data_IF_796537247354
#
_entry.id   IF_796537247354
#
_cell.length_a   1.000
_cell.length_b   1.000
_cell.length_c   1.000
_cell.angle_alpha   90.00
_cell.angle_beta   90.00
_cell.angle_gamma   90.00
#
_symmetry.space_group_name_H-M   'P 1'
#
loop_
_entity.id
_entity.type
_entity.pdbx_description
1 polymer ?
#
# COMPACT_ATOMS: atom_id res chain seq x y z
N UNK A 1 3.90 -58.29 12.23
CA UNK A 1 2.79 -58.01 13.31
C UNK A 1 3.11 -56.63 12.76
N UNK A 2 1.60 -56.02 12.22
CA UNK A 2 0.59 -55.45 13.59
C UNK A 2 0.84 -54.86 14.71
N UNK A 3 1.17 -53.34 15.16
CA UNK A 3 0.36 -52.89 15.61
C UNK A 3 0.74 -51.06 14.98
N UNK A 4 -0.44 -50.53 15.62
CA UNK A 4 -0.75 -49.10 14.89
C UNK A 4 -0.78 -47.94 16.38
N UNK A 5 -0.73 -46.41 15.58
CA UNK A 5 -1.40 -45.46 15.86
C UNK A 5 -1.28 -44.97 17.32
N UNK A 6 -1.43 -43.40 18.23
CA UNK A 6 -1.43 -42.26 17.56
C UNK A 6 -0.47 -41.55 17.26
N UNK A 7 -0.67 -40.16 16.83
CA UNK A 7 -1.68 -39.20 17.05
C UNK A 7 -2.34 -38.54 18.02
N UNK A 8 -1.32 -38.00 18.56
CA UNK A 8 -1.35 -36.67 19.75
C UNK A 8 -0.01 -35.36 19.92
N UNK A 9 0.13 -34.35 19.47
CA UNK A 9 0.72 -32.88 19.46
C UNK A 9 -0.06 -31.98 19.48
N UNK A 10 -1.63 -31.79 19.61
CA UNK A 10 -1.57 -30.87 20.98
C UNK A 10 -1.62 -29.45 20.93
N UNK A 11 -2.41 -28.90 19.96
CA UNK A 11 -2.69 -27.79 19.91
C UNK A 11 -2.90 -26.98 21.32
N UNK A 12 -2.39 -26.24 22.02
CA UNK A 12 -1.95 -25.52 23.29
C UNK A 12 -2.40 -24.34 23.19
N UNK A 13 -4.00 -24.23 22.98
CA UNK A 13 -4.66 -23.72 22.50
C UNK A 13 -4.48 -22.62 24.27
N UNK A 14 -3.79 -22.11 24.93
CA UNK A 14 -4.83 -21.65 26.34
C UNK A 14 -5.30 -20.78 25.95
N UNK A 15 -6.55 -21.00 27.24
CA UNK A 15 -7.56 -21.19 27.49
C UNK A 15 -7.01 -19.73 28.86
N UNK A 16 -6.67 -18.55 28.66
CA UNK A 16 -6.88 -17.52 29.67
C UNK A 16 -8.39 -17.50 29.62
N UNK A 17 -8.98 -18.36 30.29
CA UNK A 17 -10.30 -18.00 30.79
C UNK A 17 -9.61 -16.81 31.73
N UNK A 18 -9.90 -15.23 30.84
CA UNK A 18 -9.62 -14.00 31.42
C UNK A 18 -11.13 -14.71 32.34
N UNK A 19 -11.19 -13.96 33.73
CA UNK A 19 -12.41 -13.81 34.15
C UNK A 19 -13.18 -12.48 33.67
N UNK A 20 -13.91 -13.21 33.21
CA UNK A 20 -15.22 -11.98 32.60
C UNK A 20 -15.55 -11.13 34.03
N UNK A 21 -15.05 -10.60 34.37
CA UNK A 21 -15.00 -9.34 34.96
C UNK A 21 -16.43 -8.56 34.68
N UNK A 22 -17.48 -8.67 34.73
CA UNK A 22 -18.59 -7.94 33.99
C UNK A 22 -18.00 -6.36 34.07
N UNK A 23 -17.36 -6.17 32.88
CA UNK A 23 -17.19 -4.34 33.38
C UNK A 23 -19.08 -3.91 32.91
N UNK A 24 -18.69 -3.40 34.26
CA UNK A 24 -20.74 -2.73 34.21
C UNK A 24 -20.70 -1.72 33.12
N UNK A 25 -21.69 -2.58 32.00
CA UNK A 25 -21.52 -1.94 30.57
C UNK A 25 -22.19 -0.51 30.79
N UNK A 26 -20.88 0.36 30.35
CA UNK A 26 -20.69 1.77 30.81
C UNK A 26 -21.69 3.07 30.34
N UNK A 27 -22.47 2.42 30.89
CA UNK A 27 -23.98 3.67 30.30
C UNK A 27 -23.19 5.15 29.83
N UNK A 28 -23.38 4.75 28.59
CA UNK A 28 -22.58 6.30 27.67
C UNK A 28 -22.85 7.62 28.17
N UNK A 29 -21.46 8.28 29.03
CA UNK A 29 -21.44 9.05 29.84
C UNK A 29 -21.81 10.40 29.56
N UNK A 30 -23.28 11.15 29.28
CA UNK A 30 -23.65 12.25 29.06
C UNK A 30 -23.25 13.69 29.50
N UNK A 31 -22.67 14.05 28.95
CA UNK A 31 -22.35 15.36 29.41
C UNK A 31 -23.31 16.65 29.75
N UNK A 32 -23.41 17.46 29.94
CA UNK A 32 -24.20 18.66 30.30
C UNK A 32 -24.03 19.70 29.31
N UNK A 33 -22.99 19.27 28.77
CA UNK A 33 -22.91 20.78 27.53
C UNK A 33 -22.16 19.89 25.82
N UNK A 34 -22.63 18.41 26.30
CA UNK A 34 -22.65 17.52 24.67
C UNK A 34 -23.72 17.38 24.23
N UNK A 35 -25.08 17.75 24.68
CA UNK A 35 -26.27 17.60 24.28
C UNK A 35 -26.55 17.38 23.06
N UNK A 36 -26.79 17.81 21.62
CA UNK A 36 -26.83 17.29 20.41
C UNK A 36 -25.20 17.94 19.80
N UNK A 37 -24.56 18.00 20.28
CA UNK A 37 -23.05 18.67 19.94
C UNK A 37 -22.87 17.23 18.79
N UNK A 38 -22.39 18.05 17.59
CA UNK A 38 -21.49 17.30 16.37
C UNK A 38 -20.38 15.87 16.82
N UNK A 39 -19.99 15.94 18.12
CA UNK A 39 -18.68 15.25 18.75
C UNK A 39 -19.31 14.08 19.08
N UNK A 40 -20.58 14.54 19.86
CA UNK A 40 -21.19 13.27 21.01
C UNK A 40 -20.88 11.84 20.99
N UNK A 41 -21.24 11.24 19.58
CA UNK A 41 -20.59 9.94 19.15
C UNK A 41 -18.86 9.57 19.27
N UNK A 42 -18.30 10.43 18.81
CA UNK A 42 -16.70 10.58 18.79
C UNK A 42 -16.51 10.35 20.38
N UNK A 43 -16.98 11.29 20.67
CA UNK A 43 -16.09 11.66 22.58
C UNK A 43 -16.94 10.42 23.53
N UNK A 44 -17.49 9.80 23.04
CA UNK A 44 -18.38 9.01 23.75
C UNK A 44 -17.40 7.24 23.29
N UNK A 45 -17.16 7.35 22.22
CA UNK A 45 -16.63 5.90 21.76
C UNK A 45 -14.62 6.12 22.84
N UNK A 46 -14.16 7.90 22.44
CA UNK A 46 -12.97 7.92 23.05
C UNK A 46 -12.86 7.37 24.63
N UNK A 47 -14.45 7.75 25.29
CA UNK A 47 -14.46 7.47 27.01
C UNK A 47 -15.03 5.75 26.78
N UNK A 48 -15.42 4.94 26.56
CA UNK A 48 -15.25 3.69 26.29
C UNK A 48 -13.78 3.08 26.16
N UNK A 49 -13.07 3.62 25.31
CA UNK A 49 -11.47 3.73 25.00
C UNK A 49 -10.61 3.59 26.36
N UNK A 50 -11.05 4.67 27.25
CA UNK A 50 -10.39 5.24 28.49
C UNK A 50 -9.36 6.17 28.07
N UNK A 51 -9.66 6.52 26.97
CA UNK A 51 -8.37 7.55 26.18
C UNK A 51 -8.85 9.08 26.89
N UNK A 52 -10.11 9.74 26.59
CA UNK A 52 -10.04 10.96 27.31
C UNK A 52 -11.18 10.63 28.20
N UNK A 53 -11.61 11.87 29.14
CA UNK A 53 -12.39 12.45 30.08
C UNK A 53 -13.02 13.49 30.06
N UNK A 54 -14.33 13.70 30.73
CA UNK A 54 -14.77 15.01 30.95
C UNK A 54 -14.03 15.52 31.98
N UNK A 55 -14.61 16.84 32.58
CA UNK A 55 -14.30 17.51 33.58
C UNK A 55 -15.34 17.02 35.41
N UNK A 56 -15.48 16.99 36.05
CA UNK A 56 -15.60 17.05 37.50
C UNK A 56 -16.92 17.60 37.61
N UNK A 57 -17.69 18.76 37.17
CA UNK A 57 -18.63 19.56 37.03
C UNK A 57 -19.40 18.83 36.18
N UNK A 58 -19.34 17.45 35.41
CA UNK A 58 -20.17 16.71 34.89
C UNK A 58 -20.21 17.40 33.17
N UNK A 59 -19.48 18.38 32.70
CA UNK A 59 -19.18 18.78 31.35
C UNK A 59 -17.51 17.71 30.43
N UNK A 60 -17.99 18.27 29.27
CA UNK A 60 -16.95 17.64 28.25
C UNK A 60 -16.03 18.84 27.79
N UNK A 61 -16.65 19.96 27.42
CA UNK A 61 -16.03 21.61 27.00
C UNK A 61 -15.59 21.44 25.27
N UNK A 62 -16.38 20.82 24.71
CA UNK A 62 -16.27 20.38 23.40
C UNK A 62 -15.58 21.47 22.35
N UNK A 63 -16.07 22.76 22.80
CA UNK A 63 -15.57 24.00 21.66
C UNK A 63 -13.97 24.33 22.88
N UNK A 64 -13.96 24.16 23.93
CA UNK A 64 -12.55 24.89 24.41
C UNK A 64 -11.55 23.88 23.35
N UNK A 65 -10.45 24.93 23.66
CA UNK A 65 -9.76 24.91 22.92
C UNK A 65 -8.41 23.52 23.64
N UNK A 66 -7.66 23.20 23.18
CA UNK A 66 -7.09 21.68 23.67
C UNK A 66 -5.45 22.01 24.27
N UNK A 67 -4.74 21.70 25.18
CA UNK A 67 -3.54 21.92 25.47
C UNK A 67 -2.40 20.68 24.74
N UNK A 68 -1.31 21.37 24.41
CA UNK A 68 -0.36 20.13 23.69
C UNK A 68 -0.35 19.14 24.85
N UNK A 69 -0.51 18.84 25.91
CA UNK A 69 -0.21 18.07 26.87
C UNK A 69 -1.32 17.20 27.24
N UNK A 70 -2.77 18.05 27.26
CA UNK A 70 -3.85 17.14 26.74
C UNK A 70 -4.14 16.43 25.55
N UNK A 71 -3.14 16.95 24.54
CA UNK A 71 -3.45 16.32 23.46
C UNK A 71 -2.22 14.87 23.43
N UNK A 72 -1.00 15.32 23.96
CA UNK A 72 -0.04 14.66 24.22
C UNK A 72 -0.84 12.72 24.90
N UNK A 73 -1.36 13.43 26.01
CA UNK A 73 -1.93 12.23 26.79
C UNK A 73 -2.75 11.80 26.10
N UNK A 74 -4.19 12.06 25.28
CA UNK A 74 -5.04 11.55 24.15
C UNK A 74 -4.56 10.45 23.29
N UNK A 75 -2.85 11.01 22.79
CA UNK A 75 -2.80 9.82 21.65
C UNK A 75 -1.67 8.80 22.45
N UNK A 76 -0.82 9.28 23.16
CA UNK A 76 -0.39 7.93 23.76
C UNK A 76 -1.28 7.15 24.27
N UNK A 77 -2.51 7.46 24.59
CA UNK A 77 -3.62 6.68 25.26
C UNK A 77 -4.29 5.96 24.20
N UNK A 78 -4.63 6.79 23.49
CA UNK A 78 -5.31 6.42 22.04
C UNK A 78 -4.60 5.08 21.22
N UNK A 79 -3.39 4.97 21.10
CA UNK A 79 -2.04 4.02 20.50
C UNK A 79 -1.88 3.21 21.15
N UNK A 80 -2.27 3.30 22.67
CA UNK A 80 -1.95 2.26 23.77
C UNK A 80 -0.37 2.20 23.88
N UNK A 81 0.44 2.93 23.34
CA UNK A 81 2.03 3.51 23.69
C UNK A 81 2.38 3.26 25.01
N UNK A 82 2.85 2.13 25.38
CA UNK A 82 3.78 1.75 26.65
C UNK A 82 4.31 2.53 27.02
N UNK A 83 4.73 3.18 28.56
CA UNK A 83 4.96 5.08 29.07
C UNK A 83 6.59 4.01 28.87
N UNK A 84 7.51 4.96 28.25
CA UNK A 84 9.43 5.19 28.54
C UNK A 84 9.74 6.44 29.19
N UNK A 85 10.50 5.88 30.42
CA UNK A 85 11.00 6.16 31.45
C UNK A 85 11.90 7.07 30.78
N UNK A 86 11.80 8.65 31.42
CA UNK A 86 13.06 9.61 30.91
C UNK A 86 11.89 11.18 30.58
N UNK A 87 12.95 12.12 30.49
CA UNK A 87 12.30 13.41 30.46
C UNK A 87 12.88 14.19 28.64
N UNK A 88 12.16 14.64 27.97
CA UNK A 88 12.63 15.29 26.75
C UNK A 88 13.03 16.64 26.69
N UNK A 89 12.05 17.44 27.73
CA UNK A 89 12.18 19.13 27.23
C UNK A 89 12.38 19.54 29.17
N UNK A 90 12.83 21.01 29.02
CA UNK A 90 13.28 21.45 30.23
C UNK A 90 12.25 21.99 31.23
N UNK A 91 10.92 21.63 30.54
CA UNK A 91 9.79 22.30 31.50
C UNK A 91 8.77 21.24 31.42
N UNK A 92 9.16 19.92 30.99
CA UNK A 92 8.21 18.54 31.21
C UNK A 92 8.76 18.24 32.18
N UNK A 93 9.45 17.99 32.81
CA UNK A 93 10.08 16.99 33.73
C UNK A 93 9.74 16.97 35.66
N UNK A 94 8.51 18.26 34.93
CA UNK A 94 7.77 17.95 36.81
C UNK A 94 5.91 18.31 36.59
N UNK A 95 5.87 18.28 34.89
CA UNK A 95 4.48 18.46 34.19
C UNK A 95 3.68 17.14 34.31
N UNK A 96 2.86 17.39 34.56
CA UNK A 96 1.78 15.76 34.74
C UNK A 96 1.55 14.98 33.58
N UNK A 97 1.94 15.59 32.56
CA UNK A 97 2.02 14.69 31.62
C UNK A 97 3.89 14.64 30.78
N UNK A 98 4.05 14.72 31.77
CA UNK A 98 5.74 14.87 31.17
C UNK A 98 6.38 13.11 30.45
N UNK A 99 5.29 12.10 31.34
CA UNK A 99 5.46 10.86 30.94
C UNK A 99 5.15 10.57 29.37
N UNK A 100 4.00 11.00 29.10
CA UNK A 100 3.49 10.78 27.78
C UNK A 100 4.10 11.66 26.61
N UNK A 101 4.44 12.67 27.16
CA UNK A 101 5.57 13.78 25.95
C UNK A 101 6.92 12.75 25.82
N UNK A 102 7.47 12.56 26.90
CA UNK A 102 8.64 11.47 26.38
C UNK A 102 8.52 10.40 25.79
N UNK A 103 7.44 9.32 26.48
CA UNK A 103 7.34 8.38 25.50
C UNK A 103 6.86 8.84 24.08
N UNK A 104 6.39 9.68 23.83
CA UNK A 104 5.59 10.28 22.29
C UNK A 104 6.85 10.70 22.07
N UNK A 105 7.71 11.31 22.39
CA UNK A 105 9.48 11.60 21.75
C UNK A 105 9.88 10.60 21.71
N UNK A 106 10.22 9.82 22.73
CA UNK A 106 11.50 8.37 22.44
C UNK A 106 10.26 7.46 21.52
N UNK A 107 9.07 7.26 21.28
CA UNK A 107 7.92 6.93 20.04
C UNK A 107 8.64 7.59 18.30
N UNK A 108 9.05 8.63 18.44
CA UNK A 108 9.14 9.58 17.40
C UNK A 108 8.04 10.28 16.57
N UNK A 109 7.22 10.48 17.69
CA UNK A 109 5.71 10.90 17.40
C UNK A 109 6.07 12.69 17.74
N UNK A 110 6.57 13.14 18.60
CA UNK A 110 6.69 14.52 19.04
C UNK A 110 8.06 14.80 18.49
N UNK A 111 8.78 14.80 17.30
CA UNK A 111 10.00 15.21 16.65
C UNK A 111 10.42 16.39 17.66
N UNK A 112 11.40 16.60 18.60
CA UNK A 112 12.13 17.20 19.53
C UNK A 112 13.01 18.70 18.91
N UNK A 113 12.62 18.82 17.34
CA UNK A 113 13.86 19.55 16.62
C UNK A 113 12.69 21.20 15.96
N UNK A 114 11.31 19.94 16.15
CA UNK A 114 10.00 21.09 16.44
C UNK A 114 9.80 22.19 17.44
N UNK A 115 10.28 22.12 18.35
CA UNK A 115 9.60 22.87 19.53
C UNK A 115 11.23 23.20 20.68
N UNK A 116 12.18 22.34 20.08
CA UNK A 116 13.79 23.06 20.79
C UNK A 116 13.98 22.34 22.21
N UNK A 117 14.30 23.31 23.29
CA UNK A 117 14.50 23.08 24.39
C UNK A 117 13.74 23.10 25.64
N UNK A 118 12.26 23.50 24.99
CA UNK A 118 11.10 23.70 25.95
C UNK A 118 9.72 23.19 24.89
N UNK A 119 8.63 22.34 25.58
CA UNK A 119 7.29 22.25 24.70
C UNK A 119 6.40 23.36 24.90
N UNK A 120 6.38 23.31 25.61
CA UNK A 120 5.06 24.50 26.17
C UNK A 120 4.05 23.49 26.71
N UNK A 121 4.18 22.89 27.66
CA UNK A 121 2.57 21.54 27.47
C UNK A 121 1.56 22.20 27.57
N UNK A 122 1.29 23.46 28.61
CA UNK A 122 0.13 24.11 28.75
C UNK A 122 -0.49 25.02 27.87
N UNK A 123 0.63 24.60 26.11
CA UNK A 123 -0.29 26.01 25.20
C UNK A 123 -0.98 25.29 24.54
N UNK A 124 -1.95 25.91 23.61
CA UNK A 124 -3.10 25.37 23.48
C UNK A 124 -2.19 24.69 21.97
N UNK A 125 -2.87 24.06 21.16
CA UNK A 125 -2.14 23.21 19.88
C UNK A 125 -2.70 23.28 18.88
N UNK A 126 -2.26 23.60 18.10
CA UNK A 126 -2.34 24.03 16.35
C UNK A 126 -2.58 22.78 16.14
N UNK A 127 -3.46 23.02 14.77
CA UNK A 127 -4.14 21.86 13.85
C UNK A 127 -2.99 20.86 12.74
N UNK A 128 -1.77 21.84 12.51
CA UNK A 128 -0.63 21.14 12.06
C UNK A 128 0.08 20.29 12.83
N UNK A 129 0.02 20.82 14.40
CA UNK A 129 0.93 19.83 14.97
C UNK A 129 0.08 18.65 16.03
N UNK A 130 -1.37 18.72 15.69
CA UNK A 130 -2.59 17.31 15.88
C UNK A 130 -1.57 16.67 14.11
N UNK A 131 -2.07 16.81 13.49
CA UNK A 131 -1.59 16.19 12.07
C UNK A 131 -0.84 15.31 12.28
N UNK A 132 0.35 15.62 12.42
CA UNK A 132 2.23 15.35 12.68
C UNK A 132 1.96 14.67 13.32
N UNK A 133 1.39 14.75 14.92
CA UNK A 133 1.21 14.01 15.82
C UNK A 133 0.77 12.57 15.42
N UNK A 134 -0.75 12.58 14.67
CA UNK A 134 -1.32 11.43 14.14
C UNK A 134 -0.94 11.00 13.31
N UNK A 135 -0.27 11.44 12.20
CA UNK A 135 0.44 10.80 11.10
C UNK A 135 1.35 9.52 11.53
N UNK A 136 2.41 10.45 12.53
CA UNK A 136 3.70 9.73 12.98
C UNK A 136 2.69 8.48 14.13
N UNK A 137 1.95 8.65 14.54
CA UNK A 137 1.41 7.59 15.65
C UNK A 137 0.88 6.39 14.67
N UNK A 138 0.43 6.53 13.51
CA UNK A 138 0.29 5.43 12.13
C UNK A 138 1.03 5.27 12.01
N UNK A 139 2.62 5.53 12.46
CA UNK A 139 4.00 5.13 11.37
C UNK A 139 4.05 5.55 10.43
N UNK A 140 2.94 6.17 9.47
CA UNK A 140 2.77 7.11 8.43
C UNK A 140 3.62 8.48 8.32
N UNK A 141 5.18 8.46 8.73
CA UNK A 141 6.56 9.77 8.86
C UNK A 141 7.40 9.76 7.65
N UNK A 142 7.23 8.47 6.98
CA UNK A 142 8.08 8.48 5.88
C UNK A 142 7.44 8.97 4.48
N UNK A 143 6.56 8.08 4.14
CA UNK A 143 5.56 8.74 2.91
C UNK A 143 4.75 10.28 3.27
N UNK A 144 4.61 10.72 4.28
CA UNK A 144 4.45 11.99 4.63
C UNK A 144 5.65 12.98 4.91
N UNK A 145 7.05 12.22 4.67
CA UNK A 145 8.29 13.02 4.01
C UNK A 145 8.72 13.42 2.65
N UNK A 146 7.90 11.97 1.99
CA UNK A 146 8.09 11.65 0.40
C UNK A 146 7.19 12.81 -0.05
N UNK A 147 6.15 13.16 0.70
CA UNK A 147 4.84 14.07 0.17
C UNK A 147 5.11 15.46 0.93
N UNK A 148 6.46 16.02 0.90
CA UNK A 148 6.84 17.02 1.40
C UNK A 148 6.83 18.21 0.15
N UNK A 149 6.73 19.42 0.43
CA UNK A 149 6.80 20.47 -1.35
C UNK A 149 5.48 20.12 -1.56
N UNK A 150 5.12 19.05 -1.84
CA UNK A 150 3.59 18.77 -2.64
C UNK A 150 2.41 19.86 -2.23
N UNK A 151 1.66 20.30 -2.95
CA UNK A 151 0.67 21.09 -3.53
C UNK A 151 -0.42 20.27 -2.63
N UNK A 152 -1.08 21.06 -1.40
CA UNK A 152 -2.61 20.46 -0.86
C UNK A 152 -3.33 21.05 -1.50
N UNK A 153 -4.68 20.27 -1.04
CA UNK A 153 -5.86 20.88 -2.04
C UNK A 153 -6.51 22.12 -1.37
N UNK A 154 -5.99 22.56 0.18
CA UNK A 154 -6.29 23.45 0.89
C UNK A 154 -6.50 24.73 0.06
N UNK A 155 -7.23 25.67 0.12
CA UNK A 155 -7.36 27.03 -0.19
C UNK A 155 -6.19 27.61 0.36
N UNK A 156 -5.70 27.46 1.83
CA UNK A 156 -4.45 28.57 2.25
C UNK A 156 -2.88 27.50 2.23
N UNK A 157 -3.14 26.56 1.45
CA UNK A 157 -1.66 25.60 0.84
C UNK A 157 -0.86 26.54 0.92
N UNK A 158 -0.19 27.79 0.54
CA UNK A 158 0.07 28.88 0.96
C UNK A 158 0.54 29.35 2.07
N UNK A 159 0.04 28.99 3.59
CA UNK A 159 0.23 29.15 4.91
C UNK A 159 0.73 27.76 5.46
N UNK A 160 0.86 26.49 4.53
CA UNK A 160 1.89 25.51 5.44
C UNK A 160 2.79 25.46 4.80
N UNK A 161 3.83 25.25 5.59
CA UNK A 161 5.04 25.35 5.41
C UNK A 161 5.60 24.01 4.69
N UNK A 162 6.58 24.02 3.67
CA UNK A 162 6.48 23.05 2.04
C UNK A 162 6.75 21.55 3.03
N UNK A 163 7.90 21.66 3.97
CA UNK A 163 8.08 20.45 4.88
C UNK A 163 7.21 19.85 5.36
N UNK A 164 5.75 20.41 6.04
CA UNK A 164 4.81 20.32 6.94
C UNK A 164 3.35 19.57 5.79
N UNK A 165 3.78 19.82 4.69
CA UNK A 165 2.11 19.59 3.42
C UNK A 165 1.92 18.29 3.54
N UNK A 166 2.87 17.62 3.24
CA UNK A 166 2.76 15.87 3.58
C UNK A 166 2.22 15.27 4.10
N UNK A 167 2.22 15.48 5.44
CA UNK A 167 1.17 15.23 6.52
C UNK A 167 -0.10 15.48 6.36
N UNK A 168 -0.38 16.66 6.04
CA UNK A 168 -2.21 17.41 5.52
C UNK A 168 -2.37 16.39 4.46
N UNK A 169 -1.75 16.17 3.56
CA UNK A 169 -2.11 14.99 2.93
C UNK A 169 -2.34 13.65 2.98
N UNK A 170 -1.39 13.12 3.73
CA UNK A 170 -1.93 12.10 3.71
C UNK A 170 -2.74 11.68 4.81
N UNK A 171 -3.25 12.82 5.91
CA UNK A 171 -4.48 12.80 6.81
C UNK A 171 -5.75 13.58 5.89
N UNK A 172 -5.86 14.11 4.96
CA UNK A 172 -6.32 14.23 3.85
C UNK A 172 -7.26 13.07 3.14
N UNK A 173 -5.99 12.25 2.60
CA UNK A 173 -6.33 10.92 1.97
C UNK A 173 -6.96 9.55 2.59
N UNK A 174 -6.41 10.00 4.05
CA UNK A 174 -6.98 8.79 4.96
C UNK A 174 -8.15 9.19 5.69
N UNK A 175 -9.03 10.03 5.21
CA UNK A 175 -9.58 11.01 5.57
C UNK A 175 -9.91 11.59 7.24
N UNK A 176 -8.82 11.51 7.66
CA UNK A 176 -8.77 11.92 8.95
C UNK A 176 -9.31 13.86 9.20
N UNK A 177 -8.60 14.39 8.21
CA UNK A 177 -9.09 15.26 7.76
C UNK A 177 -9.49 16.20 6.53
N UNK A 178 -10.60 16.97 7.04
CA UNK A 178 -11.65 17.36 5.61
C UNK A 178 -11.44 18.89 5.57
N UNK A 179 -10.32 19.57 6.08
CA UNK A 179 -10.50 21.15 6.32
C UNK A 179 -11.86 21.97 7.01
N UNK A 180 -11.94 22.84 6.69
CA UNK A 180 -13.33 23.63 7.25
C UNK A 180 -14.16 24.42 5.31
N UNK A 181 -15.56 24.22 5.93
CA UNK A 181 -16.11 24.51 4.78
C UNK A 181 -15.90 25.36 3.96
N UNK A 182 -14.92 26.71 4.24
CA UNK A 182 -14.12 27.09 3.28
C UNK A 182 -13.11 27.09 2.68
N UNK A 183 -13.24 25.38 2.46
CA UNK A 183 -12.41 24.83 2.51
C UNK A 183 -10.83 25.04 2.48
N UNK A 184 -10.62 25.56 3.72
CA UNK A 184 -8.98 25.77 4.40
C UNK A 184 -8.48 24.92 5.20
N UNK A 185 -7.58 24.54 5.81
CA UNK A 185 -6.91 23.90 6.91
C UNK A 185 -6.74 24.22 8.25
N UNK A 186 -5.85 25.68 8.03
CA UNK A 186 -5.97 26.54 9.04
C UNK A 186 -4.91 26.45 9.91
N UNK A 187 -3.60 26.23 9.25
CA UNK A 187 -2.58 25.14 9.85
C UNK A 187 -2.47 25.71 11.29
N UNK A 188 -1.93 26.83 11.78
CA UNK A 188 -1.61 27.71 13.10
C UNK A 188 -3.01 27.93 13.50
N UNK A 189 -4.42 27.32 13.39
CA UNK A 189 -5.36 27.68 14.34
C UNK A 189 -5.29 27.02 15.45
N UNK A 190 -5.74 27.50 16.33
CA UNK A 190 -5.90 26.42 17.90
C UNK A 190 -7.09 25.00 17.51
N UNK A 191 -6.83 24.15 17.99
CA UNK A 191 -7.99 22.99 17.87
C UNK A 191 -8.87 23.14 19.07
N UNK A 192 -9.95 22.84 19.16
CA UNK A 192 -11.25 22.27 20.46
C UNK A 192 -10.84 21.01 20.47
N UNK A 193 -10.78 20.99 21.87
CA UNK A 193 -11.32 19.25 22.36
C UNK A 193 -12.33 18.21 21.46
N UNK A 194 -12.86 18.69 20.98
CA UNK A 194 -13.75 18.15 19.87
C UNK A 194 -13.05 17.91 18.15
N UNK A 195 -12.45 18.50 17.76
CA UNK A 195 -11.71 18.39 16.87
C UNK A 195 -10.98 17.25 16.81
N UNK A 196 -9.53 17.60 17.90
CA UNK A 196 -8.83 16.67 18.46
C UNK A 196 -9.28 15.18 18.93
N UNK A 197 -10.39 15.45 19.35
CA UNK A 197 -11.23 14.05 19.39
C UNK A 197 -11.39 13.26 18.54
N UNK A 198 -11.95 13.97 17.09
CA UNK A 198 -12.63 13.60 15.81
C UNK A 198 -11.37 13.26 14.79
N UNK A 199 -9.64 14.09 15.03
CA UNK A 199 -9.17 13.38 13.97
C UNK A 199 -8.69 12.08 14.82
N UNK A 200 -8.62 12.18 16.46
CA UNK A 200 -7.75 10.79 16.88
C UNK A 200 -8.79 9.72 16.51
N UNK A 201 -10.42 9.55 16.27
CA UNK A 201 -10.97 8.54 16.34
C UNK A 201 -11.02 8.02 14.79
N UNK A 202 -10.93 8.68 14.26
CA UNK A 202 -10.93 8.45 12.58
C UNK A 202 -10.01 8.23 12.30
N UNK A 203 -8.69 8.02 12.98
CA UNK A 203 -7.44 7.53 13.07
C UNK A 203 -7.30 6.10 13.02
N UNK A 204 -8.08 5.71 14.42
CA UNK A 204 -8.32 4.55 15.00
C UNK A 204 -9.34 3.41 13.96
N UNK A 205 -10.27 4.30 13.41
CA UNK A 205 -11.45 3.87 12.77
C UNK A 205 -10.49 3.12 11.53
N UNK A 206 -9.37 4.24 10.88
CA UNK A 206 -8.47 4.06 9.83
C UNK A 206 -7.56 2.51 9.66
N UNK A 207 -6.81 3.00 11.20
CA UNK A 207 -6.52 1.52 11.50
C UNK A 207 -7.03 0.34 11.85
N UNK A 208 -8.36 0.18 12.28
CA UNK A 208 -8.51 -0.61 12.74
C UNK A 208 -9.35 -1.42 10.90
N UNK A 209 -9.68 -0.90 10.28
CA UNK A 209 -10.48 -1.12 8.72
C UNK A 209 -9.03 -1.73 8.37
N UNK A 210 -8.09 -0.90 8.31
CA UNK A 210 -6.47 -1.79 7.78
C UNK A 210 -6.42 -2.87 7.98
N UNK A 211 -6.27 -3.28 9.55
CA UNK A 211 -6.20 -4.23 10.43
C UNK A 211 -7.36 -5.49 9.80
N UNK A 212 -9.01 -4.90 9.92
CA UNK A 212 -9.65 -5.91 9.33
C UNK A 212 -9.64 -6.42 7.95
N UNK A 213 -8.68 -5.35 7.24
CA UNK A 213 -8.54 -6.12 5.46
C UNK A 213 -7.38 -7.16 5.66
N UNK A 214 -6.27 -6.87 6.81
CA UNK A 214 -5.58 -7.69 6.48
C UNK A 214 -5.78 -9.03 7.29
N UNK A 215 -6.67 -9.34 8.60
CA UNK A 215 -6.88 -10.22 9.12
C UNK A 215 -8.33 -10.97 7.58
N UNK A 216 -8.45 -10.37 7.13
CA UNK A 216 -9.40 -11.14 5.79
C UNK A 216 -9.08 -11.65 4.63
N UNK A 217 -7.49 -10.72 4.49
CA UNK A 217 -6.20 -11.76 3.06
C UNK A 217 -5.79 -12.39 3.81
N UNK A 218 -5.22 -12.58 5.49
CA UNK A 218 -4.47 -13.48 6.09
C UNK A 218 -5.37 -14.72 6.06
N UNK A 219 -6.79 -14.99 6.08
CA UNK A 219 -7.94 -16.25 5.70
C UNK A 219 -7.78 -17.05 4.84
N UNK A 220 -7.55 -15.87 3.67
CA UNK A 220 -7.43 -16.33 2.39
C UNK A 220 -5.56 -17.31 1.90
N UNK A 221 -4.98 -17.47 2.65
CA UNK A 221 -3.63 -17.93 2.67
C UNK A 221 -3.46 -19.41 3.48
N UNK A 222 -2.89 -20.26 2.64
CA UNK A 222 -3.05 -22.10 2.76
C UNK A 222 -1.52 -21.93 3.57
N UNK A 223 -1.01 -23.10 4.10
CA UNK A 223 -0.23 -23.48 4.91
C UNK A 223 1.42 -22.99 4.50
N UNK A 224 1.59 -22.76 3.49
CA UNK A 224 2.92 -22.05 2.92
C UNK A 224 2.43 -21.12 2.60
N UNK A 225 1.23 -19.89 3.12
CA UNK A 225 1.20 -18.51 2.95
C UNK A 225 0.80 -18.21 2.09
N UNK A 226 0.69 -19.07 1.05
CA UNK A 226 0.28 -18.58 -0.74
C UNK A 226 -1.69 -18.41 -0.50
N UNK A 227 -1.90 -17.55 -1.33
CA UNK A 227 -3.42 -16.83 -2.23
C UNK A 227 -3.77 -18.00 -3.04
N UNK A 228 -4.92 -18.51 -3.18
CA UNK A 228 -4.58 -19.28 -4.76
C UNK A 228 -6.10 -17.99 -5.52
N UNK A 229 -5.59 -17.56 -6.34
CA UNK A 229 -6.76 -16.73 -7.14
C UNK A 229 -8.08 -17.16 -7.04
N UNK A 230 -7.82 -18.79 -7.36
CA UNK A 230 -9.46 -19.34 -7.49
C UNK A 230 -9.86 -19.02 -6.08
N UNK A 231 -9.53 -18.57 -4.78
CA UNK A 231 -10.42 -18.29 -3.69
C UNK A 231 -11.21 -16.68 -3.66
N UNK A 232 -10.38 -15.64 -4.70
CA UNK A 232 -10.76 -14.87 -4.98
C UNK A 232 -12.39 -14.30 -5.73
N UNK A 233 -12.98 -13.49 -5.73
CA UNK A 233 -13.93 -13.28 -5.83
C UNK A 233 -14.02 -13.55 -7.75
N UNK A 234 -14.97 -13.64 -8.73
CA UNK A 234 -14.82 -13.01 -10.39
C UNK A 234 -15.77 -12.46 -10.77
N UNK A 235 -15.11 -10.80 -11.01
CA UNK A 235 -15.81 -9.87 -11.60
C UNK A 235 -15.78 -10.15 -13.31
N UNK A 236 -16.87 -9.56 -14.19
CA UNK A 236 -16.66 -9.46 -15.31
C UNK A 236 -16.00 -7.84 -15.88
N UNK A 237 -15.27 -7.97 -17.04
CA UNK A 237 -14.88 -6.44 -17.50
C UNK A 237 -16.07 -5.32 -17.53
N UNK A 238 -17.83 -5.88 -17.64
CA UNK A 238 -18.69 -4.97 -17.57
C UNK A 238 -19.19 -4.44 -16.29
N UNK A 239 -18.43 -5.51 -15.08
CA UNK A 239 -19.28 -5.25 -13.57
C UNK A 239 -17.63 -3.95 -13.07
N UNK A 240 -16.51 -3.90 -13.62
CA UNK A 240 -15.87 -3.42 -13.18
C UNK A 240 -15.94 -2.14 -14.21
N UNK A 241 -16.50 -2.02 -15.13
CA UNK A 241 -16.79 -0.77 -15.91
C UNK A 241 -15.97 -0.20 -17.17
N UNK A 242 -14.97 -1.22 -17.14
CA UNK A 242 -14.24 -1.64 -18.81
C UNK A 242 -14.86 -0.97 -20.32
N UNK A 243 -14.27 -0.48 -20.83
CA UNK A 243 -15.14 -0.63 -22.22
C UNK A 243 -15.12 -2.03 -22.97
N UNK A 244 -15.53 -2.33 -23.69
CA UNK A 244 -16.21 -3.78 -24.70
C UNK A 244 -14.30 -3.80 -25.56
N UNK A 245 -13.58 -4.86 -25.48
CA UNK A 245 -12.81 -4.56 -26.38
C UNK A 245 -13.33 -4.71 -28.12
N UNK A 246 -12.32 -4.22 -29.18
CA UNK A 246 -12.58 -4.20 -29.84
C UNK A 246 -12.06 -5.36 -30.37
N UNK A 247 -12.26 -6.02 -32.09
CA UNK A 247 -11.95 -7.68 -32.10
C UNK A 247 -10.98 -7.35 -32.93
N UNK A 248 -9.96 -8.41 -32.75
CA UNK A 248 -8.42 -8.08 -34.22
C UNK A 248 -9.25 -8.56 -35.36
N UNK A 249 -10.52 -9.34 -35.70
CA UNK A 249 -11.27 -9.67 -36.62
C UNK A 249 -12.14 -8.10 -37.55
N UNK A 250 -11.86 -7.41 -36.82
CA UNK A 250 -12.77 -5.78 -36.66
C UNK A 250 -11.76 -4.59 -37.71
N UNK A 251 -10.00 -5.47 -37.54
CA UNK A 251 -9.13 -4.56 -38.38
C UNK A 251 -8.89 -4.77 -39.56
N UNK A 252 -8.14 -3.72 -40.53
CA UNK A 252 -8.20 -3.44 -42.16
C UNK A 252 -6.90 -5.12 -42.14
N UNK A 253 -6.77 -6.30 -42.60
CA UNK A 253 -5.75 -6.92 -42.88
C UNK A 253 -4.81 -6.50 -43.60
N UNK A 254 -4.96 -5.20 -44.06
CA UNK A 254 -4.01 -4.17 -45.03
C UNK A 254 -2.99 -4.37 -43.98
N UNK A 255 -3.21 -3.63 -43.00
CA UNK A 255 -2.22 -3.04 -41.96
C UNK A 255 -0.87 -4.15 -41.54
N UNK A 256 -1.21 -5.49 -41.33
CA UNK A 256 0.02 -6.67 -40.97
C UNK A 256 1.06 -6.65 -41.88
N UNK A 257 0.28 -6.37 -43.78
CA UNK A 257 1.14 -7.28 -44.64
C UNK A 257 2.51 -6.48 -44.65
N UNK A 258 2.81 -5.16 -44.55
CA UNK A 258 3.64 -4.12 -45.37
C UNK A 258 4.66 -3.47 -44.68
N UNK A 259 5.04 -3.61 -43.40
CA UNK A 259 5.43 -2.87 -42.34
C UNK A 259 6.67 -3.60 -41.34
N UNK A 260 7.56 -3.15 -41.30
CA UNK A 260 9.01 -3.04 -40.57
C UNK A 260 8.79 -3.38 -39.11
N UNK A 261 9.83 -3.92 -38.63
CA UNK A 261 10.18 -4.33 -37.27
C UNK A 261 9.39 -3.13 -35.95
N UNK A 262 9.84 -1.83 -36.59
CA UNK A 262 9.61 -0.07 -35.63
C UNK A 262 7.87 -0.38 -35.80
N UNK A 263 7.46 -0.52 -37.37
CA UNK A 263 5.86 -0.29 -37.60
C UNK A 263 4.99 -0.87 -36.92
N UNK A 264 5.48 -2.46 -36.84
CA UNK A 264 4.57 -3.75 -36.32
C UNK A 264 4.61 -3.10 -34.97
N UNK A 265 5.84 -2.97 -34.33
CA UNK A 265 5.78 -2.25 -32.73
C UNK A 265 4.57 -1.07 -32.53
N UNK A 266 4.72 -0.36 -33.65
CA UNK A 266 3.64 0.30 -33.21
C UNK A 266 2.43 0.41 -34.02
N UNK A 267 2.03 -0.42 -34.83
CA UNK A 267 0.50 -1.80 -34.48
C UNK A 267 0.19 -2.02 -33.26
N UNK A 268 1.35 -2.74 -32.91
CA UNK A 268 1.17 -3.43 -31.32
C UNK A 268 1.04 -2.33 -30.70
N UNK A 269 1.27 -1.58 -30.66
CA UNK A 269 1.07 -0.26 -29.51
C UNK A 269 -0.31 0.43 -29.57
N UNK A 270 -1.19 0.45 -30.88
CA UNK A 270 -2.02 0.39 -31.33
C UNK A 270 -3.48 -0.32 -31.30
N UNK A 271 -2.62 -1.40 -30.88
CA UNK A 271 -3.66 -2.75 -30.43
C UNK A 271 -3.51 -2.96 -29.02
N UNK A 272 -2.75 -2.47 -28.10
CA UNK A 272 -2.47 -2.82 -26.86
C UNK A 272 -3.20 -1.71 -26.19
N UNK A 273 -3.20 -0.57 -26.71
CA UNK A 273 -4.39 0.61 -26.57
C UNK A 273 -5.62 -0.11 -26.75
N UNK A 274 -6.39 -1.18 -26.84
CA UNK A 274 -7.42 -1.79 -26.95
C UNK A 274 -7.48 -3.19 -25.96
N UNK A 275 -7.15 -3.29 -25.27
CA UNK A 275 -7.60 -4.24 -24.09
C UNK A 275 -7.32 -5.97 -24.29
N UNK A 276 -5.83 -6.53 -24.21
CA UNK A 276 -5.35 -7.84 -24.82
C UNK A 276 -6.21 -9.04 -24.42
N UNK A 277 -6.32 -9.90 -25.11
CA UNK A 277 -6.98 -11.43 -24.96
C UNK A 277 -7.87 -11.93 -23.88
N UNK A 278 -8.90 -10.71 -24.31
CA UNK A 278 -10.55 -10.85 -23.82
C UNK A 278 -10.74 -11.78 -22.62
N UNK A 279 -10.37 -11.51 -21.34
CA UNK A 279 -10.82 -12.12 -20.13
C UNK A 279 -12.34 -11.77 -20.11
N UNK A 280 -12.91 -13.28 -19.85
CA UNK A 280 -14.40 -13.05 -19.56
C UNK A 280 -14.74 -12.66 -18.08
N UNK A 281 -13.55 -12.70 -16.77
CA UNK A 281 -13.22 -12.98 -16.04
C UNK A 281 -11.94 -11.83 -15.54
N UNK A 282 -11.99 -11.16 -14.32
CA UNK A 282 -10.83 -10.49 -13.82
C UNK A 282 -11.09 -10.42 -12.74
N UNK A 283 -9.75 -11.14 -11.76
CA UNK A 283 -9.19 -11.55 -10.65
C UNK A 283 -8.77 -10.28 -9.78
N UNK A 284 -9.64 -9.50 -8.82
CA UNK A 284 -8.64 -8.33 -8.61
C UNK A 284 -8.18 -8.67 -7.11
N UNK A 285 -7.21 -8.17 -6.94
CA UNK A 285 -5.89 -8.21 -5.77
C UNK A 285 -5.29 -6.97 -5.43
N UNK A 286 -4.32 -7.33 -4.60
CA UNK A 286 -3.32 -6.04 -4.44
C UNK A 286 -2.25 -6.31 -3.50
N UNK A 287 -1.17 -5.57 -3.63
CA UNK A 287 0.33 -6.20 -3.75
C UNK A 287 0.48 -6.64 -1.83
N UNK A 288 -0.27 -6.60 -0.81
CA UNK A 288 -0.42 -7.15 0.28
C UNK A 288 -0.80 -8.87 0.17
N UNK A 289 -1.54 -9.05 -0.88
CA UNK A 289 -1.97 -10.50 -1.24
C UNK A 289 -0.77 -11.33 -1.72
N UNK A 290 0.58 -10.81 -2.03
CA UNK A 290 1.52 -11.85 -2.28
C UNK A 290 2.32 -12.54 -1.24
N UNK A 291 2.70 -14.07 -1.32
CA UNK A 291 2.68 -14.38 -2.59
C UNK A 291 1.57 -14.82 -3.01
N UNK A 292 1.05 -15.04 -4.24
CA UNK A 292 -0.06 -15.28 -4.99
C UNK A 292 -0.28 -16.18 -6.08
N UNK A 293 -0.80 -17.31 -6.27
CA UNK A 293 -1.18 -18.81 -7.20
C UNK A 293 -2.05 -17.82 -8.07
N UNK A 294 -1.62 -17.92 -9.34
CA UNK A 294 -2.30 -17.28 -10.29
C UNK A 294 -2.31 -18.38 -11.37
N UNK A 295 -3.13 -19.30 -12.07
CA UNK A 295 -3.45 -20.21 -12.83
C UNK A 295 -2.39 -21.38 -12.46
N UNK A 296 -1.01 -21.37 -13.15
CA UNK A 296 0.41 -22.08 -13.68
C UNK A 296 1.34 -22.00 -12.60
N UNK A 297 1.32 -20.24 -11.86
CA UNK A 297 2.47 -19.82 -11.17
C UNK A 297 2.21 -19.30 -10.13
N UNK A 298 3.26 -19.07 -8.99
CA UNK A 298 3.02 -18.29 -7.77
C UNK A 298 3.91 -17.15 -8.34
N UNK A 299 3.48 -15.88 -8.07
CA UNK A 299 3.94 -14.59 -8.11
C UNK A 299 4.55 -14.28 -6.52
N UNK A 300 5.44 -14.25 -6.35
CA UNK A 300 6.58 -13.58 -5.02
C UNK A 300 6.55 -12.62 -4.63
N UNK A 301 6.79 -11.65 -5.49
CA UNK A 301 6.77 -9.58 -5.90
C UNK A 301 7.06 -9.73 -7.09
N UNK A 302 6.42 -8.08 -7.04
CA UNK A 302 6.33 -7.16 -8.24
C UNK A 302 6.66 -5.93 -7.74
N UNK A 303 7.93 -5.37 -8.39
CA UNK A 303 8.79 -4.34 -8.00
C UNK A 303 8.90 -3.33 -9.43
N UNK A 304 9.35 -2.11 -9.13
CA UNK A 304 9.88 -0.63 -10.24
C UNK A 304 11.64 -1.40 -10.05
N UNK A 305 12.13 -1.16 -10.75
CA UNK A 305 13.80 -0.98 -10.94
C UNK A 305 13.86 0.92 -11.82
N UNK A 306 14.33 1.22 -11.53
CA UNK A 306 14.09 2.94 -12.35
C UNK A 306 15.61 2.50 -13.45
N UNK A 307 15.79 3.32 -14.45
CA UNK A 307 16.73 3.18 -15.85
C UNK A 307 17.96 3.33 -15.24
N UNK A 308 18.17 3.75 -14.30
CA UNK A 308 19.35 4.18 -13.10
C UNK A 308 19.87 2.92 -13.01
N UNK A 309 19.40 2.01 -12.47
CA UNK A 309 19.41 0.65 -11.89
C UNK A 309 18.96 -0.47 -12.87
N UNK A 310 18.35 -0.27 -13.64
CA UNK A 310 17.87 -1.48 -14.76
C UNK A 310 18.82 -2.04 -15.40
N UNK A 311 18.61 -3.56 -15.52
CA UNK A 311 19.97 -4.04 -16.20
C UNK A 311 20.37 -4.07 -17.68
N UNK A 312 19.14 -3.78 -18.36
CA UNK A 312 19.93 -3.45 -19.70
C UNK A 312 20.28 -2.13 -20.18
N UNK A 313 20.71 -1.18 -19.40
CA UNK A 313 20.98 0.15 -19.24
C UNK A 313 22.05 0.35 -19.49
N UNK A 314 22.09 1.06 -21.12
CA UNK A 314 22.98 1.32 -22.07
C UNK A 314 23.42 0.15 -22.74
N UNK A 315 22.66 -0.79 -23.63
CA UNK A 315 22.58 -2.12 -24.07
C UNK A 315 21.99 -2.25 -25.08
N UNK A 316 23.04 -1.52 -26.39
CA UNK A 316 22.65 -0.98 -27.75
C UNK A 316 22.74 -2.54 -28.31
N UNK A 317 22.47 -3.73 -28.38
CA UNK A 317 22.54 -5.19 -28.78
C UNK A 317 21.55 -5.71 -28.52
N UNK A 318 20.35 -5.60 -27.70
CA UNK A 318 19.56 -6.48 -27.65
C UNK A 318 18.34 -5.63 -28.22
N UNK A 319 16.54 -5.95 -28.32
CA UNK A 319 15.68 -5.47 -28.89
C UNK A 319 15.23 -3.97 -27.92
N UNK A 320 16.00 -4.40 -26.67
CA UNK A 320 15.66 -3.15 -25.39
C UNK A 320 16.27 -1.78 -25.94
N UNK A 321 17.44 -2.10 -27.25
CA UNK A 321 17.61 -0.53 -27.84
C UNK A 321 16.61 0.24 -28.06
N UNK A 322 15.68 0.05 -28.64
CA UNK A 322 14.31 0.83 -28.77
C UNK A 322 13.62 1.29 -27.53
N UNK A 323 13.58 1.07 -26.17
CA UNK A 323 13.85 1.15 -24.92
C UNK A 323 14.18 1.47 -23.95
N UNK A 324 15.16 3.15 -24.58
CA UNK A 324 16.12 3.53 -24.22
C UNK A 324 15.62 4.86 -23.24
N UNK A 325 16.53 4.72 -21.97
CA UNK A 325 15.89 5.85 -20.96
C UNK A 325 14.36 4.79 -20.29
N UNK A 326 14.44 4.15 -20.18
CA UNK A 326 12.93 3.76 -20.01
C UNK A 326 12.95 3.26 -18.69
N UNK A 327 12.45 2.83 -17.62
CA UNK A 327 12.32 2.33 -16.32
C UNK A 327 11.20 0.70 -16.60
N UNK A 328 11.97 0.04 -15.24
CA UNK A 328 11.74 -1.40 -15.63
C UNK A 328 10.53 -1.90 -14.37
N UNK A 329 9.96 -2.83 -14.90
CA UNK A 329 8.88 -3.56 -13.66
C UNK A 329 9.34 -4.73 -13.95
N UNK A 330 9.63 -5.75 -12.94
CA UNK A 330 10.22 -7.02 -12.56
C UNK A 330 8.94 -8.19 -11.78
N UNK A 331 8.70 -8.85 -11.94
CA UNK A 331 7.70 -9.76 -11.66
C UNK A 331 9.07 -11.28 -11.10
N UNK A 332 8.86 -11.49 -9.78
CA UNK A 332 9.13 -12.61 -9.37
C UNK A 332 8.05 -13.57 -9.39
N UNK A 333 8.75 -14.65 -9.17
CA UNK A 333 7.72 -16.06 -9.28
C UNK A 333 8.08 -17.34 -9.64
N UNK A 334 7.55 -18.46 -9.26
CA UNK A 334 8.22 -19.73 -10.00
C UNK A 334 6.70 -20.21 -10.21
N UNK A 335 6.87 -21.41 -11.25
CA UNK A 335 5.71 -22.56 -11.71
C UNK A 335 5.57 -23.42 -10.79
N UNK A 336 4.00 -23.58 -10.63
CA UNK A 336 3.91 -24.81 -9.48
C UNK A 336 3.33 -25.78 -10.17
N UNK A 337 2.88 -25.75 -11.43
CA UNK A 337 2.60 -26.92 -12.38
C UNK A 337 3.40 -26.91 -14.26
N UNK A 338 3.14 -27.96 -14.71
CA UNK A 338 4.12 -27.92 -15.83
C UNK A 338 3.70 -27.39 -16.96
N UNK A 339 4.47 -26.70 -17.35
CA UNK A 339 4.02 -25.39 -18.59
C UNK A 339 3.46 -25.97 -20.34
N UNK A 340 4.34 -26.09 -21.06
CA UNK A 340 3.82 -26.73 -22.63
C UNK A 340 3.75 -27.64 -23.09
N UNK A 341 3.14 -28.61 -23.29
CA UNK A 341 2.85 -30.07 -24.06
C UNK A 341 4.18 -30.46 -24.72
N UNK A 342 4.71 -29.10 -25.25
CA UNK A 342 5.85 -29.57 -26.05
C UNK A 342 7.27 -29.67 -25.85
N UNK A 343 7.42 -28.93 -24.27
CA UNK A 343 8.54 -28.50 -23.54
C UNK A 343 8.77 -29.24 -21.88
N UNK A 344 7.15 -29.65 -21.48
CA UNK A 344 7.24 -29.99 -20.06
C UNK A 344 8.09 -28.93 -19.34
N UNK A 345 8.27 -27.69 -19.72
CA UNK A 345 8.65 -25.97 -18.63
C UNK A 345 8.27 -25.30 -18.56
N UNK A 346 8.08 -24.53 -17.98
CA UNK A 346 7.41 -23.27 -18.11
C UNK A 346 8.47 -22.15 -18.67
N UNK A 347 7.40 -21.07 -19.69
CA UNK A 347 7.95 -20.09 -19.78
C UNK A 347 8.14 -19.03 -19.87
N UNK A 348 9.03 -17.69 -19.93
CA UNK A 348 8.78 -16.78 -18.94
C UNK A 348 7.29 -15.77 -20.20
N UNK A 349 7.99 -15.57 -21.29
CA UNK A 349 6.95 -15.01 -22.32
C UNK A 349 5.93 -15.58 -22.13
N UNK A 350 5.09 -16.33 -21.74
CA UNK A 350 3.69 -16.59 -21.74
C UNK A 350 2.78 -15.60 -20.39
N UNK A 351 3.70 -14.71 -19.77
CA UNK A 351 3.32 -14.16 -18.92
C UNK A 351 2.98 -12.75 -19.61
N UNK A 352 2.15 -12.12 -19.96
CA UNK A 352 1.50 -10.87 -20.55
C UNK A 352 1.39 -10.07 -19.63
N UNK A 353 2.07 -8.31 -19.91
CA UNK A 353 1.78 -7.77 -18.51
C UNK A 353 1.33 -6.23 -19.14
N UNK A 354 0.01 -5.61 -18.84
CA UNK A 354 -0.47 -4.44 -18.97
C UNK A 354 -0.67 -3.60 -17.75
N UNK A 355 -0.69 -2.57 -17.92
CA UNK A 355 -0.17 -1.36 -17.26
C UNK A 355 -1.21 -0.01 -17.44
N UNK A 356 -1.84 -0.04 -16.02
CA UNK A 356 -2.98 1.36 -15.97
C UNK A 356 -2.03 2.24 -14.67
N UNK A 357 -1.78 3.47 -15.52
CA UNK A 357 -1.31 4.88 -14.78
C UNK A 357 -2.77 5.91 -14.42
N UNK A 358 -2.29 6.37 -13.18
CA UNK A 358 -3.22 7.12 -12.53
C UNK A 358 -3.88 8.62 -13.36
N UNK A 359 -3.54 8.58 -14.67
CA UNK A 359 -3.74 9.30 -15.41
C UNK A 359 -4.63 8.68 -16.68
N UNK A 360 -5.06 7.53 -15.97
CA UNK A 360 -5.77 6.58 -17.46
C UNK A 360 -5.11 6.17 -18.65
N UNK A 361 -3.71 6.18 -18.32
CA UNK A 361 -2.91 5.90 -19.40
C UNK A 361 -2.59 4.33 -19.33
N UNK A 362 -3.06 3.18 -20.74
CA UNK A 362 -2.78 1.70 -20.67
C UNK A 362 -1.82 1.51 -21.47
N UNK A 363 -0.93 0.82 -20.72
CA UNK A 363 0.68 -0.04 -21.59
C UNK A 363 0.47 -1.53 -21.58
N UNK A 364 0.98 -2.07 -22.66
CA UNK A 364 1.20 -3.39 -22.55
C UNK A 364 2.49 -4.14 -23.32
N UNK A 365 3.27 -4.78 -22.50
CA UNK A 365 4.49 -5.39 -22.50
C UNK A 365 4.15 -6.94 -22.79
N UNK A 366 4.27 -7.50 -24.25
CA UNK A 366 4.27 -9.08 -24.48
C UNK A 366 5.65 -9.94 -24.62
N UNK A 367 6.84 -9.02 -24.01
CA UNK A 367 7.91 -9.78 -23.50
C UNK A 367 8.31 -9.70 -22.29
N UNK A 368 8.12 -10.58 -21.23
CA UNK A 368 9.05 -10.80 -20.34
C UNK A 368 10.67 -11.53 -21.07
N UNK A 369 11.55 -10.80 -20.19
CA UNK A 369 12.80 -11.06 -21.14
C UNK A 369 13.19 -12.05 -20.22
N UNK A 370 14.03 -13.01 -21.16
CA UNK A 370 14.28 -14.67 -20.79
C UNK A 370 15.85 -14.92 -21.31
N UNK A 371 16.81 -15.58 -20.05
CA UNK A 371 17.91 -14.84 -20.12
C UNK A 371 18.49 -16.33 -20.68
N UNK A 372 19.24 -16.93 -22.07
CA UNK A 372 19.80 -18.01 -22.06
C UNK A 372 21.22 -18.13 -22.41
N UNK A 373 21.80 -19.20 -22.35
CA UNK A 373 23.69 -18.93 -21.26
C UNK A 373 24.44 -18.82 -22.85
N UNK A 374 23.69 -18.75 -24.01
CA UNK A 374 24.52 -18.37 -24.95
C UNK A 374 24.68 -17.30 -25.15
N UNK A 375 24.17 -16.06 -24.62
CA UNK A 375 24.50 -14.42 -24.50
C UNK A 375 25.06 -14.11 -23.09
N UNK A 376 25.17 -15.12 -22.02
CA UNK A 376 25.86 -14.82 -21.23
C UNK A 376 27.01 -13.43 -21.17
N UNK A 377 27.62 -13.95 -21.98
CA UNK A 377 28.91 -12.39 -22.59
C UNK A 377 27.97 -10.83 -22.47
N UNK A 378 26.72 -10.88 -22.90
CA UNK A 378 26.57 -9.15 -23.08
C UNK A 378 26.05 -8.52 -21.78
N UNK A 379 26.16 -7.17 -21.78
CA UNK A 379 26.09 -6.37 -20.38
C UNK A 379 24.68 -6.67 -19.42
N UNK A 380 23.61 -6.87 -20.19
CA UNK A 380 22.33 -7.28 -19.47
C UNK A 380 22.53 -8.23 -19.18
N UNK A 381 22.92 -9.64 -19.48
CA UNK A 381 22.76 -10.62 -18.79
C UNK A 381 24.24 -11.18 -17.51
N UNK A 382 25.45 -10.50 -17.66
CA UNK A 382 26.12 -9.71 -16.86
C UNK A 382 25.47 -9.25 -15.56
N UNK A 383 24.80 -7.84 -15.68
CA UNK A 383 24.23 -6.69 -14.69
C UNK A 383 23.37 -8.02 -13.77
N UNK A 384 22.64 -8.69 -14.68
CA UNK A 384 21.42 -9.61 -13.86
C UNK A 384 21.95 -10.73 -12.89
N UNK A 385 23.35 -11.22 -13.35
CA UNK A 385 24.19 -12.33 -12.39
C UNK A 385 25.03 -10.94 -11.55
N UNK A 386 24.63 -9.60 -11.61
CA UNK A 386 25.29 -9.05 -10.28
C UNK A 386 23.91 -8.58 -9.23
N UNK A 387 22.94 -8.45 -9.73
CA UNK A 387 21.69 -7.91 -9.60
C UNK A 387 21.64 -9.29 -8.61
N UNK A 388 20.92 -10.08 -9.00
CA UNK A 388 20.34 -11.62 -8.96
C UNK A 388 21.01 -13.19 -9.21
N UNK A 389 22.46 -13.10 -8.29
CA UNK A 389 23.16 -13.99 -8.23
C UNK A 389 23.20 -15.46 -8.08
N UNK A 390 21.17 -16.03 -7.61
CA UNK A 390 21.13 -16.72 -7.86
C UNK A 390 20.42 -17.57 -8.78
N UNK A 391 20.14 -16.51 -9.98
CA UNK A 391 19.21 -16.88 -11.37
C UNK A 391 20.18 -18.01 -11.58
N UNK A 392 19.26 -18.67 -11.78
CA UNK A 392 20.21 -19.96 -13.61
C UNK A 392 19.84 -19.28 -14.66
N UNK A 393 20.41 -19.34 -15.86
CA UNK A 393 20.36 -19.16 -17.10
C UNK A 393 20.55 -20.30 -17.95
N UNK A 394 19.53 -21.05 -18.77
CA UNK A 394 19.63 -21.95 -19.44
C UNK A 394 19.46 -21.77 -20.80
N UNK A 395 19.88 -22.98 -21.85
CA UNK A 395 19.35 -23.06 -23.14
C UNK A 395 17.89 -22.58 -24.18
N UNK A 396 16.95 -22.27 -23.52
CA UNK A 396 15.66 -21.53 -23.73
C UNK A 396 15.07 -21.97 -22.13
N UNK A 397 14.18 -20.19 -22.12
CA UNK A 397 14.10 -20.21 -20.73
C UNK A 397 12.60 -20.96 -19.70
N UNK A 398 13.29 -21.98 -19.95
CA UNK A 398 12.45 -23.27 -19.45
C UNK A 398 12.25 -23.49 -18.07
N UNK A 399 11.66 -22.87 -17.11
CA UNK A 399 11.56 -23.04 -15.77
C UNK A 399 11.26 -24.10 -15.60
N UNK A 400 11.87 -25.18 -14.18
CA UNK A 400 11.72 -26.38 -13.69
C UNK A 400 10.19 -25.92 -12.90
N UNK A 401 9.30 -26.78 -12.35
CA UNK A 401 8.54 -26.49 -10.97
C UNK A 401 9.46 -25.91 -9.61
N UNK A 402 8.97 -25.07 -9.46
CA UNK A 402 9.43 -24.23 -7.87
C UNK A 402 10.66 -23.48 -8.50
N UNK A 403 11.15 -23.61 -9.59
CA UNK A 403 12.64 -22.95 -10.10
C UNK A 403 12.31 -21.39 -10.29
N UNK A 404 12.78 -20.14 -9.53
CA UNK A 404 13.01 -18.91 -9.57
C UNK A 404 12.95 -18.26 -10.76
N UNK A 405 11.80 -17.71 -11.40
CA UNK A 405 12.36 -17.03 -12.74
C UNK A 405 11.70 -15.44 -12.14
N UNK A 406 12.85 -14.39 -12.98
CA UNK A 406 12.49 -12.73 -13.08
C UNK A 406 12.04 -12.80 -14.07
N UNK A 407 10.79 -12.21 -14.63
CA UNK A 407 10.20 -11.61 -15.63
C UNK A 407 10.59 -10.09 -15.79
N UNK A 408 11.61 -9.44 -16.38
CA UNK A 408 11.52 -8.42 -16.61
C UNK A 408 10.84 -7.43 -17.79
N UNK A 409 10.23 -6.40 -17.54
CA UNK A 409 9.52 -5.47 -18.16
C UNK A 409 9.87 -4.20 -18.44
N UNK A 410 10.01 -3.49 -20.05
CA UNK A 410 10.88 -2.63 -20.12
C UNK A 410 9.47 -1.49 -21.05
N UNK A 411 9.14 -0.28 -20.09
CA UNK A 411 8.24 0.74 -20.11
C UNK A 411 8.22 1.42 -21.57
N UNK A 412 7.30 2.11 -21.89
CA UNK A 412 7.11 3.17 -22.90
C UNK A 412 8.10 4.32 -22.17
N UNK A 413 9.04 5.36 -23.05
CA UNK A 413 9.97 5.81 -22.30
C UNK A 413 8.38 7.34 -21.55
N UNK A 414 7.98 7.74 -21.91
CA UNK A 414 7.18 8.40 -21.75
C UNK A 414 6.01 7.68 -20.03
N UNK A 415 6.15 6.87 -19.99
CA UNK A 415 5.06 6.00 -19.21
C UNK A 415 5.80 6.54 -17.42
N UNK A 416 5.15 7.29 -16.78
CA UNK A 416 5.90 8.33 -15.69
C UNK A 416 5.34 6.73 -14.81
N UNK A 417 6.89 6.17 -14.00
CA UNK A 417 6.35 4.77 -13.00
C UNK A 417 5.51 5.45 -11.63
N UNK A 418 5.51 6.53 -11.26
CA UNK A 418 5.10 7.29 -10.00
C UNK A 418 3.88 7.19 -9.79
N UNK A 419 3.21 6.69 -11.29
CA UNK A 419 2.06 7.12 -11.50
C UNK A 419 1.42 6.08 -11.44
N UNK A 420 1.68 4.33 -11.34
CA UNK A 420 0.81 2.96 -11.76
C UNK A 420 -0.31 3.12 -10.85
N UNK A 421 -1.42 2.67 -11.20
CA UNK A 421 -2.67 2.39 -10.62
C UNK A 421 -2.78 1.11 -10.55
N UNK A 422 -2.52 0.52 -11.40
CA UNK A 422 -2.67 -0.81 -11.55
C UNK A 422 -1.89 -1.42 -12.75
N UNK A 423 -1.94 -2.82 -12.16
CA UNK A 423 -0.91 -4.04 -13.11
C UNK A 423 -1.84 -5.10 -13.55
N UNK A 424 -2.03 -6.08 -14.73
CA UNK A 424 -2.92 -6.83 -15.43
C UNK A 424 -1.81 -7.79 -16.14
N UNK A 425 -1.83 -8.82 -15.42
CA UNK A 425 -1.70 -9.94 -15.61
C UNK A 425 -1.96 -11.24 -16.52
N UNK A 426 -1.84 -11.67 -17.26
CA UNK A 426 -2.05 -12.60 -18.35
C UNK A 426 -1.39 -13.83 -18.31
N UNK A 427 -1.90 -15.08 -18.55
CA UNK A 427 -0.79 -16.31 -18.78
C UNK A 427 -1.47 -17.11 -19.96
N UNK A 428 -0.35 -17.34 -20.83
CA UNK A 428 -0.91 -17.92 -22.54
C UNK A 428 -1.33 -19.38 -22.21
N UNK A 429 -1.52 -19.80 -21.22
CA UNK A 429 -2.01 -21.27 -21.49
C UNK A 429 -3.68 -21.83 -20.88
N UNK A 430 -3.81 -22.20 -21.71
CA UNK A 430 -5.27 -23.03 -21.87
C UNK A 430 -6.87 -22.28 -21.26
N UNK A 431 -7.15 -21.48 -20.30
CA UNK A 431 -8.13 -20.78 -20.24
C UNK A 431 -7.45 -18.91 -20.27
N UNK A 432 -7.59 -19.06 -21.48
CA UNK A 432 -7.77 -17.38 -22.10
C UNK A 432 -8.45 -16.29 -21.81
N UNK A 433 -9.34 -16.65 -20.64
CA UNK A 433 -10.51 -16.08 -20.29
C UNK A 433 -10.12 -15.51 -18.88
N UNK A 434 -9.26 -15.71 -17.88
CA UNK A 434 -8.88 -15.30 -17.04
C UNK A 434 -7.64 -14.23 -16.97
N UNK A 435 -7.91 -12.87 -16.29
CA UNK A 435 -6.53 -12.04 -15.54
C UNK A 435 -7.00 -11.77 -14.77
N UNK A 436 -5.72 -11.42 -13.85
CA UNK A 436 -5.33 -11.08 -12.60
C UNK A 436 -4.60 -9.36 -12.82
N UNK A 437 -5.91 -8.95 -11.89
CA UNK A 437 -5.50 -7.38 -11.97
C UNK A 437 -5.16 -7.05 -10.61
N UNK A 438 -4.04 -6.71 -10.34
CA UNK A 438 -3.24 -6.10 -8.93
C UNK A 438 -3.34 -4.52 -8.84
N UNK A 439 -4.19 -4.02 -8.09
CA UNK A 439 -3.73 -2.67 -7.41
C UNK A 439 -2.31 -2.41 -7.07
N UNK A 440 -1.50 -1.43 -7.41
CA UNK A 440 -0.62 -0.91 -6.58
C UNK A 440 -0.82 0.04 -5.56
N UNK A 441 -0.84 -0.58 -4.45
CA UNK A 441 -0.69 0.21 -3.17
C UNK A 441 0.82 1.10 -3.32
N UNK A 442 0.50 2.46 -2.97
CA UNK A 442 2.04 3.14 -3.39
C UNK A 442 2.90 3.11 -1.61
#
# INVERSE_FOLDING_TARGET
MKKTIPILLILTLILFIVPVSANPMNLAKKFIDMGNHWAEVTVNKLIELGVIKGYEDNTFRPDNTITRAEFSTVIRKAFQLDFIDGNSFTDTNHHWAGKEIHTLVAKGIIDKSEYGTKYSPDEKITRIEMAKMIVRAMGLDAEAKEKANQTTTFADDKNIKAKDKGYIIIASENKIINGYPDNTFKPNGKATRAEASTMVIKALDVLKEQQAKKEQIDKLRDADGIIDTAKLEKNTIQELGYDKPVRNGDLDPKIYKDRSIQERMTAIDQISKKIMYQPEIVKQADMSMLPIKFNKIVITDIHKVPYEEAPYKGDTQTLWSLSKDSDCIVIEGYPVEIGDKYTKLYHTSSIGLGILNKKGEFAYVNSACSFDEWNAQRPTEKKIKEMFPYIKFSISPAYAIHEKFHAFYVLPKDFELENIEKIFIATSFDDHNEVLEMEFSN
#
